data_IF_702932975847
#
_entry.id   IF_702932975847
#
_cell.length_a   1.000
_cell.length_b   1.000
_cell.length_c   1.000
_cell.angle_alpha   90.00
_cell.angle_beta   90.00
_cell.angle_gamma   90.00
#
_symmetry.space_group_name_H-M   'P 1'
#
loop_
_entity.id
_entity.type
_entity.pdbx_description
1 polymer ?
#
# COMPACT_ATOMS: atom_id res chain seq x y z
N UNK A 1 -19.95 17.60 -2.87
CA UNK A 1 -19.10 17.83 -2.87
C UNK A 1 -19.02 18.27 -2.39
N UNK A 2 -18.68 17.56 -2.34
CA UNK A 2 -18.54 18.54 -2.10
C UNK A 2 -17.21 19.41 -1.74
N UNK A 3 -17.51 18.86 -1.83
CA UNK A 3 -16.91 19.58 -1.88
C UNK A 3 -15.70 19.67 -0.86
N UNK A 4 -14.77 19.75 -1.61
CA UNK A 4 -13.39 19.61 -1.13
C UNK A 4 -13.45 20.73 0.13
N UNK A 5 -12.67 19.93 1.34
CA UNK A 5 -12.02 20.64 2.38
C UNK A 5 -10.72 21.62 2.10
N UNK A 6 -10.77 22.98 1.75
CA UNK A 6 -9.74 23.48 1.85
C UNK A 6 -8.79 23.08 2.65
N UNK A 7 -9.10 23.14 4.13
CA UNK A 7 -7.90 23.46 4.52
C UNK A 7 -7.38 22.01 5.06
N UNK A 8 -7.64 21.08 4.07
CA UNK A 8 -6.56 19.54 4.07
C UNK A 8 -6.25 19.82 2.78
N UNK A 9 -6.20 20.49 1.66
CA UNK A 9 -5.57 20.09 0.60
C UNK A 9 -4.28 21.12 0.81
N UNK A 10 -3.40 20.34 0.55
CA UNK A 10 -1.60 20.50 0.88
C UNK A 10 -1.05 21.80 -0.78
N UNK A 11 -0.46 22.50 -0.33
CA UNK A 11 -0.23 23.51 -1.26
C UNK A 11 1.15 23.96 -1.02
N UNK A 12 1.75 23.01 -0.64
CA UNK A 12 3.33 22.37 -0.73
C UNK A 12 3.70 21.06 -1.21
N UNK A 13 4.87 20.72 -2.04
CA UNK A 13 5.19 19.40 -2.12
C UNK A 13 4.84 18.62 -1.14
N UNK A 14 4.17 17.34 -1.04
CA UNK A 14 4.25 16.40 -0.21
C UNK A 14 5.10 15.77 -0.25
N UNK A 15 6.29 14.94 0.33
CA UNK A 15 6.58 14.28 0.74
C UNK A 15 7.09 13.09 1.65
N UNK A 16 6.46 12.09 0.32
CA UNK A 16 6.15 10.87 0.88
C UNK A 16 6.77 9.89 -0.18
N UNK A 17 7.09 8.57 0.37
CA UNK A 17 7.78 7.50 -0.34
C UNK A 17 7.60 6.21 0.25
N UNK A 18 7.63 5.59 -0.76
CA UNK A 18 7.45 4.03 -0.36
C UNK A 18 8.35 3.52 0.70
N UNK A 19 8.41 2.95 1.59
CA UNK A 19 9.74 2.54 2.19
C UNK A 19 9.73 0.70 1.70
N UNK A 20 10.85 0.45 0.70
CA UNK A 20 10.69 -0.57 -0.10
C UNK A 20 10.70 -1.99 1.50
N UNK A 21 11.81 -1.67 2.13
CA UNK A 21 11.85 -3.12 3.33
C UNK A 21 10.58 -3.33 3.86
N UNK A 22 10.63 -2.55 4.59
CA UNK A 22 9.06 -2.44 5.31
C UNK A 22 7.61 -3.14 4.53
N UNK A 23 7.63 -2.39 3.29
CA UNK A 23 6.31 -2.77 2.53
C UNK A 23 6.87 -4.55 2.34
N UNK A 24 7.90 -4.72 1.67
CA UNK A 24 8.27 -6.10 1.27
C UNK A 24 7.61 -7.08 2.51
N UNK A 25 8.62 -6.49 3.76
CA UNK A 25 8.05 -7.26 4.79
C UNK A 25 6.40 -7.30 5.59
N UNK A 26 5.75 -6.52 5.17
CA UNK A 26 4.01 -6.23 5.03
C UNK A 26 3.43 -7.23 4.44
N UNK A 27 4.19 -7.42 2.58
CA UNK A 27 3.50 -8.31 2.06
C UNK A 27 3.82 -9.86 2.61
N UNK A 28 4.90 -10.08 3.24
CA UNK A 28 5.54 -11.82 3.12
C UNK A 28 4.15 -11.88 4.39
N UNK A 29 4.33 -11.05 5.46
CA UNK A 29 3.33 -11.08 6.52
C UNK A 29 1.68 -11.43 6.14
N UNK A 30 1.14 -9.92 5.31
CA UNK A 30 -0.08 -10.52 4.80
C UNK A 30 -0.38 -11.55 4.16
N UNK A 31 0.57 -12.27 2.73
CA UNK A 31 0.57 -13.46 2.37
C UNK A 31 0.35 -14.82 3.39
N UNK A 32 1.23 -14.52 4.04
CA UNK A 32 0.95 -15.80 5.40
C UNK A 32 -0.08 -15.77 6.06
N UNK A 33 -0.56 -14.75 6.56
CA UNK A 33 -1.58 -14.31 7.18
C UNK A 33 -3.13 -14.73 6.47
N UNK A 34 -2.97 -15.13 5.15
CA UNK A 34 -3.93 -15.19 4.24
C UNK A 34 -3.79 -16.61 3.87
N UNK A 35 -2.68 -17.55 4.15
CA UNK A 35 -2.52 -18.69 4.19
C UNK A 35 -2.36 -19.27 2.86
N UNK A 36 -1.94 -18.58 1.62
CA UNK A 36 -1.50 -18.72 0.68
C UNK A 36 -0.08 -18.85 0.66
N UNK A 37 0.67 -19.91 -0.88
CA UNK A 37 1.83 -19.89 -0.22
C UNK A 37 2.34 -19.00 -1.72
N UNK A 38 3.85 -19.02 -1.49
CA UNK A 38 4.32 -18.06 -2.31
C UNK A 38 4.29 -18.78 -4.31
N UNK A 39 4.23 -20.05 -4.28
CA UNK A 39 3.57 -20.04 -5.80
C UNK A 39 1.97 -19.77 -6.01
N UNK A 40 1.43 -20.14 -4.77
CA UNK A 40 0.11 -19.17 -5.46
C UNK A 40 -0.29 -17.99 -5.65
N UNK A 41 0.41 -17.70 -4.87
CA UNK A 41 0.72 -15.88 -5.38
C UNK A 41 1.58 -15.64 -6.60
N UNK A 42 2.10 -16.59 -6.77
CA UNK A 42 3.03 -16.61 -8.06
C UNK A 42 1.52 -16.91 -9.43
N UNK A 43 1.06 -17.88 -9.08
CA UNK A 43 -0.40 -18.13 -10.03
C UNK A 43 -0.84 -16.92 -10.09
N UNK A 44 -1.59 -16.77 -9.15
CA UNK A 44 -2.71 -15.83 -8.60
C UNK A 44 -1.89 -14.23 -9.98
N UNK A 45 -1.24 -13.76 -9.38
CA UNK A 45 -0.66 -12.92 -10.31
C UNK A 45 -0.01 -12.74 -11.76
N UNK A 46 -0.15 -14.18 -11.96
CA UNK A 46 0.47 -14.48 -13.93
C UNK A 46 2.52 -14.66 -13.99
N UNK A 47 2.98 -14.12 -12.57
CA UNK A 47 4.12 -13.92 -12.54
C UNK A 47 4.62 -15.34 -13.29
N UNK A 48 5.58 -15.37 -13.60
CA UNK A 48 6.64 -16.76 -14.41
C UNK A 48 7.68 -17.69 -13.36
N UNK A 49 7.75 -16.71 -12.30
CA UNK A 49 8.69 -17.14 -11.45
C UNK A 49 8.32 -17.11 -10.02
N UNK A 50 9.14 -17.60 -8.79
CA UNK A 50 8.42 -17.19 -7.78
C UNK A 50 9.69 -16.67 -6.90
N UNK A 51 10.62 -15.99 -7.76
CA UNK A 51 11.66 -15.10 -7.20
C UNK A 51 11.34 -13.76 -7.44
N UNK A 52 10.49 -13.58 -8.41
CA UNK A 52 9.51 -12.13 -8.55
C UNK A 52 8.92 -11.82 -7.08
N UNK A 53 7.89 -12.86 -6.41
CA UNK A 53 7.83 -12.57 -4.94
C UNK A 53 8.56 -12.58 -4.04
N UNK A 54 9.95 -13.82 -4.10
CA UNK A 54 10.77 -13.62 -3.04
C UNK A 54 11.57 -11.47 -3.32
N UNK A 55 11.66 -11.11 -4.54
CA UNK A 55 12.10 -10.33 -4.44
C UNK A 55 11.67 -8.91 -4.07
N UNK A 56 9.93 -8.99 -3.61
CA UNK A 56 9.06 -7.98 -2.48
C UNK A 56 9.86 -8.11 -1.17
N UNK A 57 9.75 -9.64 -0.93
CA UNK A 57 9.85 -9.72 0.56
C UNK A 57 10.91 -9.09 1.34
N UNK A 58 12.06 -9.24 0.13
CA UNK A 58 13.35 -8.79 0.18
C UNK A 58 13.45 -7.07 0.62
N UNK A 59 12.58 -5.94 -0.25
CA UNK A 59 12.28 -5.29 -0.80
C UNK A 59 13.33 -4.86 -1.56
N UNK A 60 13.62 -5.56 -2.42
CA UNK A 60 14.61 -5.43 -3.91
C UNK A 60 13.86 -4.42 -4.84
N UNK A 61 12.47 -4.94 -4.39
CA UNK A 61 11.31 -4.18 -5.86
C UNK A 61 9.43 -4.88 -4.81
N UNK A 62 8.59 -3.74 -5.72
CA UNK A 62 7.09 -4.08 -5.49
C UNK A 62 6.32 -4.46 -6.73
N UNK A 63 5.70 -4.87 -6.42
CA UNK A 63 4.58 -5.40 -7.27
C UNK A 63 4.21 -4.00 -8.35
N UNK A 64 4.45 -4.70 -9.69
CA UNK A 64 3.16 -3.65 -10.23
C UNK A 64 2.35 -3.14 -9.94
N UNK A 65 1.73 -1.68 -10.60
CA UNK A 65 0.63 -1.22 -10.25
C UNK A 65 -0.64 -2.47 -10.61
N UNK A 66 -1.11 -3.18 -11.39
CA UNK A 66 -1.33 -3.99 -11.76
C UNK A 66 -1.58 -5.32 -10.61
N UNK A 67 -0.26 -5.76 -10.23
CA UNK A 67 -0.21 -6.61 -9.40
C UNK A 67 -0.78 -6.34 -8.07
N UNK A 68 -0.42 -4.73 -7.75
CA UNK A 68 -0.45 -4.42 -6.13
C UNK A 68 -2.17 -4.41 -6.36
N UNK A 69 -2.73 -4.33 -7.22
CA UNK A 69 -3.97 -4.14 -7.53
C UNK A 69 -4.89 -5.50 -7.09
N UNK A 70 -4.48 -6.77 -8.00
CA UNK A 70 -4.63 -8.30 -7.56
C UNK A 70 -4.36 -8.47 -6.17
N UNK A 71 -3.38 -8.23 -5.88
CA UNK A 71 -3.06 -8.60 -4.05
C UNK A 71 -4.29 -7.86 -3.17
N UNK A 72 -4.51 -6.59 -3.13
CA UNK A 72 -5.37 -5.96 -2.56
C UNK A 72 -7.32 -6.94 -2.72
N UNK A 73 -7.44 -6.99 -4.16
CA UNK A 73 -8.40 -8.00 -4.25
C UNK A 73 -8.43 -9.14 -3.39
N UNK A 74 -7.52 -10.29 -3.63
CA UNK A 74 -7.47 -11.39 -3.03
C UNK A 74 -7.79 -11.33 -1.84
N UNK A 75 -6.69 -10.00 -0.90
CA UNK A 75 -6.26 -10.18 0.36
C UNK A 75 -7.55 -9.15 0.77
N UNK A 76 -8.31 -8.64 0.30
CA UNK A 76 -9.10 -7.53 1.22
C UNK A 76 -8.21 -6.56 1.57
N UNK A 77 -8.04 -6.19 1.01
CA UNK A 77 -6.79 -4.89 1.44
C UNK A 77 -6.97 -3.52 0.54
N UNK A 78 -7.03 -2.47 1.53
CA UNK A 78 -6.95 -1.06 0.71
C UNK A 78 -5.34 -1.15 -0.02
N UNK A 79 -4.67 -0.36 -0.77
CA UNK A 79 -3.26 -0.50 -1.20
C UNK A 79 -2.33 0.54 0.01
N UNK A 80 -3.33 1.26 0.96
CA UNK A 80 -2.71 1.94 1.82
C UNK A 80 -2.58 1.01 3.11
N UNK A 81 -2.53 -0.33 2.78
CA UNK A 81 -2.89 -1.26 3.92
C UNK A 81 -1.74 -2.40 3.31
N UNK A 82 -1.23 -2.30 1.91
CA UNK A 82 -0.46 -2.94 1.82
C UNK A 82 1.30 -2.33 1.72
N UNK A 83 1.06 -1.00 1.22
CA UNK A 83 2.03 -0.18 0.99
C UNK A 83 2.76 0.24 2.75
N UNK A 84 3.93 0.50 2.78
CA UNK A 84 4.19 0.88 4.03
C UNK A 84 5.26 2.05 3.77
N UNK A 85 4.63 3.32 4.17
CA UNK A 85 4.88 4.66 3.74
C UNK A 85 5.51 5.67 4.65
N UNK A 86 6.64 6.06 3.92
CA UNK A 86 7.45 7.08 4.95
C UNK A 86 7.52 8.82 4.49
N UNK A 87 7.64 9.51 5.72
CA UNK A 87 7.34 11.04 5.21
C UNK A 87 6.30 11.68 5.97
N UNK A 88 6.37 12.80 6.02
CA UNK A 88 5.18 13.29 6.68
C UNK A 88 4.32 13.65 5.68
N UNK A 89 3.08 13.81 6.57
CA UNK A 89 1.90 14.56 5.18
C UNK A 89 0.57 14.80 6.90
N UNK A 90 0.72 16.12 7.14
CA UNK A 90 -0.03 16.34 8.31
C UNK A 90 -1.28 16.57 8.09
N UNK A 91 -1.97 15.91 6.92
CA UNK A 91 -3.49 16.49 6.33
C UNK A 91 -4.68 16.44 7.56
N UNK A 92 -3.93 15.28 8.69
CA UNK A 92 -5.33 14.82 9.02
C UNK A 92 -5.20 15.83 10.61
N UNK A 93 -4.35 16.25 10.60
CA UNK A 93 -4.17 17.84 11.52
C UNK A 93 -5.06 18.74 11.72
N UNK A 94 -5.90 19.18 10.44
CA UNK A 94 -6.79 19.67 10.25
C UNK A 94 -7.99 19.40 10.69
N UNK A 95 -8.35 20.05 11.75
CA UNK A 95 -9.20 19.37 12.56
C UNK A 95 -10.69 19.51 11.65
N UNK A 96 -11.09 19.22 11.61
CA UNK A 96 -11.92 19.15 10.99
C UNK A 96 -13.43 18.43 11.75
N UNK A 97 -12.98 18.93 11.98
CA UNK A 97 -13.71 18.15 12.55
C UNK A 97 -14.43 18.09 12.35
N UNK A 98 -14.65 18.41 12.56
CA UNK A 98 -15.55 18.63 12.38
C UNK A 98 -15.54 18.25 12.04
N UNK A 99 -15.48 18.08 11.68
CA UNK A 99 -15.17 18.39 10.78
C UNK A 99 -15.78 18.02 10.09
N UNK A 100 -15.83 17.54 10.40
CA UNK A 100 -15.76 17.56 10.30
C UNK A 100 -17.25 17.35 10.51
N UNK A 101 -17.05 17.62 10.67
CA UNK A 101 -17.94 17.95 11.00
C UNK A 101 -18.43 18.43 10.83
N UNK A 102 -18.25 18.09 10.84
CA UNK A 102 -18.83 18.66 10.62
C UNK A 102 -18.53 19.07 10.40
#
# INVERSE_FOLDING_TARGET
MEKLNMYRRPVHRVDLSINMEKTGANIKRLIKASGYTVRDIMEITGLSTEQAVYKWFRGDSIPSTETQLILCKVLDLDITELLVIDGEFDFFCSPDPERDAA
#
